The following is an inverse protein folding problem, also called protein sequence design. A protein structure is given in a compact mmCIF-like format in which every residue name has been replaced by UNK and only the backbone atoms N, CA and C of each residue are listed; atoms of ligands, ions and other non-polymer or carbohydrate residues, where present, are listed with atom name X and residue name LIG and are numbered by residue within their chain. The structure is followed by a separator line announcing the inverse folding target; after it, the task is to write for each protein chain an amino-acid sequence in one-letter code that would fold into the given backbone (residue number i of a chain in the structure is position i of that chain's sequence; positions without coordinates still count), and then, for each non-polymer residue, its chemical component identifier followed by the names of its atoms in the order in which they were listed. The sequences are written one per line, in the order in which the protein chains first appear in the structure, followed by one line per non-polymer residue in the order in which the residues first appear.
data_IF_661783543808
#
_entry.id   IF_661783543808
#
_cell.length_a   1.000
_cell.length_b   1.000
_cell.length_c   1.000
_cell.angle_alpha   90.00
_cell.angle_beta   90.00
_cell.angle_gamma   90.00
#
_symmetry.space_group_name_H-M   'P 1'
#
loop_
_entity.id
_entity.type
_entity.pdbx_description
1 polymer ?
#
# COMPACT_ATOMS: atom_id res chain seq x y z
N UNK A 1 -52.80 32.12 54.64
CA UNK A 1 -53.83 32.98 53.99
C UNK A 1 -53.62 32.39 52.39
N UNK A 2 -54.94 32.09 51.69
CA UNK A 2 -55.69 31.95 50.55
C UNK A 2 -55.35 32.51 49.16
N UNK A 3 -56.04 32.01 48.73
CA UNK A 3 -57.12 32.28 47.26
C UNK A 3 -56.42 33.10 46.08
N UNK A 4 -56.22 33.09 44.93
CA UNK A 4 -57.48 32.82 43.73
C UNK A 4 -56.86 32.30 42.59
N UNK A 5 -57.42 32.04 41.77
CA UNK A 5 -59.02 32.22 40.84
C UNK A 5 -58.49 30.94 40.13
N UNK A 6 -60.31 30.35 39.54
CA UNK A 6 -60.59 29.59 39.01
C UNK A 6 -60.89 30.32 37.48
N UNK A 7 -62.18 29.65 36.48
CA UNK A 7 -61.56 28.71 35.98
C UNK A 7 -62.31 29.01 34.49
N UNK A 8 -62.17 28.17 33.25
CA UNK A 8 -63.59 27.53 32.30
C UNK A 8 -62.96 27.99 30.86
N UNK A 9 -62.90 27.22 29.73
CA UNK A 9 -64.10 26.93 28.80
C UNK A 9 -63.72 28.15 27.20
N UNK A 10 -63.26 27.04 26.50
CA UNK A 10 -63.98 26.36 25.15
C UNK A 10 -63.09 25.88 23.96
N UNK A 11 -63.70 24.68 23.60
CA UNK A 11 -63.66 23.96 22.65
C UNK A 11 -65.34 24.06 22.14
N UNK A 12 -65.67 24.03 21.25
CA UNK A 12 -64.60 23.27 20.27
C UNK A 12 -64.62 23.71 18.32
N UNK A 13 -64.29 24.02 17.62
CA UNK A 13 -65.52 23.51 15.85
C UNK A 13 -63.90 22.88 14.86
N UNK A 14 -64.60 22.03 14.15
CA UNK A 14 -63.99 21.08 13.10
C UNK A 14 -63.76 21.85 11.82
N UNK A 15 -63.40 21.91 10.61
CA UNK A 15 -63.98 21.86 9.50
C UNK A 15 -62.40 21.79 8.66
N UNK A 16 -63.09 20.55 8.18
CA UNK A 16 -62.51 19.73 7.03
C UNK A 16 -62.56 20.10 5.90
N UNK A 17 -61.95 21.10 4.51
CA UNK A 17 -61.94 21.09 3.46
C UNK A 17 -60.39 21.93 3.20
N UNK A 18 -59.89 21.03 2.71
CA UNK A 18 -59.08 21.61 1.45
C UNK A 18 -57.49 20.13 0.95
N UNK A 19 -58.61 19.33 0.73
CA UNK A 19 -57.66 18.38 -0.24
C UNK A 19 -57.08 19.32 -1.87
N UNK A 20 -55.92 19.00 -2.48
CA UNK A 20 -55.45 19.13 -3.43
C UNK A 20 -54.62 20.36 -3.26
N UNK A 21 -53.05 19.71 -3.09
CA UNK A 21 -52.09 20.77 -4.14
C UNK A 21 -50.86 20.30 -3.37
N UNK A 22 -49.86 18.92 -3.22
CA UNK A 22 -48.62 19.02 -3.38
C UNK A 22 -48.33 17.59 -3.67
N UNK A 23 -48.96 15.96 -4.54
CA UNK A 23 -48.53 15.12 -4.77
C UNK A 23 -47.15 15.15 -5.86
N UNK A 24 -46.15 16.14 -5.62
CA UNK A 24 -45.16 16.55 -6.86
C UNK A 24 -44.14 16.42 -6.31
N UNK A 25 -43.18 16.11 -4.76
CA UNK A 25 -42.20 16.75 -4.38
C UNK A 25 -41.86 16.26 -3.42
N UNK A 26 -41.67 14.56 -3.52
CA UNK A 26 -41.17 13.52 -2.88
C UNK A 26 -40.08 12.56 -4.17
N UNK A 27 -39.49 12.81 -5.13
CA UNK A 27 -39.03 12.19 -5.70
C UNK A 27 -37.20 12.72 -4.86
N UNK A 28 -36.98 11.60 -3.67
CA UNK A 28 -35.25 12.00 -3.47
C UNK A 28 -35.21 11.06 -4.61
N UNK A 29 -34.15 12.27 -5.35
CA UNK A 29 -33.20 11.85 -6.32
C UNK A 29 -32.16 11.66 -5.57
N UNK A 30 -31.59 10.61 -4.99
CA UNK A 30 -30.26 10.08 -4.52
C UNK A 30 -29.02 10.68 -5.23
N UNK A 31 -28.48 11.80 -4.84
CA UNK A 31 -27.03 11.89 -5.93
C UNK A 31 -26.66 10.61 -5.76
N UNK A 32 -26.79 9.39 -6.92
CA UNK A 32 -25.27 8.77 -7.65
C UNK A 32 -23.47 9.71 -7.10
N UNK A 33 -23.44 9.47 -5.86
CA UNK A 33 -22.13 9.60 -5.67
C UNK A 33 -21.24 9.07 -6.63
N UNK A 34 -20.76 9.78 -7.51
CA UNK A 34 -19.58 9.32 -8.57
C UNK A 34 -18.70 8.52 -7.48
N UNK A 35 -18.41 7.24 -7.76
CA UNK A 35 -17.05 7.06 -7.55
C UNK A 35 -16.29 7.42 -8.08
N UNK A 36 -15.67 8.86 -8.11
CA UNK A 36 -14.74 9.10 -8.69
C UNK A 36 -13.15 8.34 -8.24
N UNK A 37 -12.82 7.10 -9.22
CA UNK A 37 -11.96 6.66 -8.64
C UNK A 37 -10.24 7.30 -8.39
N UNK A 38 -10.57 7.28 -7.55
CA UNK A 38 -8.86 7.96 -6.30
C UNK A 38 -8.06 7.42 -7.25
N UNK A 39 -7.69 8.12 -8.30
CA UNK A 39 -6.05 8.26 -8.51
C UNK A 39 -5.27 8.55 -7.89
N UNK A 40 -4.95 7.19 -7.72
CA UNK A 40 -3.35 7.19 -6.41
C UNK A 40 -2.48 7.92 -7.11
N UNK A 41 -2.36 9.21 -6.58
CA UNK A 41 -1.21 10.01 -6.57
C UNK A 41 -0.09 8.96 -6.67
N UNK A 42 0.93 9.03 -8.30
CA UNK A 42 1.76 8.33 -8.39
C UNK A 42 2.99 8.86 -8.41
N UNK A 43 3.48 8.89 -7.18
CA UNK A 43 4.73 9.47 -6.69
C UNK A 43 6.01 9.62 -8.00
N UNK A 44 6.94 10.32 -8.06
CA UNK A 44 7.90 10.98 -9.04
C UNK A 44 9.34 9.98 -8.64
N UNK A 45 9.74 9.73 -9.65
CA UNK A 45 11.39 9.00 -9.17
C UNK A 45 12.19 10.39 -8.83
N UNK A 46 13.12 11.03 -7.57
CA UNK A 46 13.86 11.63 -7.93
C UNK A 46 15.04 11.59 -7.07
N UNK A 47 15.08 9.89 -6.50
CA UNK A 47 16.44 9.68 -6.03
C UNK A 47 17.16 8.67 -6.93
N UNK A 48 18.14 8.91 -6.87
CA UNK A 48 19.02 7.50 -7.11
C UNK A 48 19.89 6.98 -6.13
N UNK A 49 20.30 5.74 -6.49
CA UNK A 49 20.76 4.72 -5.68
C UNK A 49 21.73 4.10 -6.74
N UNK A 50 22.66 3.76 -6.36
CA UNK A 50 24.62 3.58 -7.89
C UNK A 50 24.60 1.90 -6.99
N UNK A 51 24.27 1.32 -7.69
CA UNK A 51 25.35 -0.24 -7.76
C UNK A 51 25.99 -0.63 -8.58
N UNK A 52 27.21 -1.56 -8.38
CA UNK A 52 28.05 -1.84 -8.79
C UNK A 52 28.20 -3.28 -8.88
N UNK A 53 28.25 -3.60 -9.70
CA UNK A 53 28.06 -4.95 -10.64
C UNK A 53 29.66 -5.09 -10.99
N UNK A 54 30.22 -6.67 -10.66
CA UNK A 54 31.27 -7.22 -11.66
C UNK A 54 30.63 -7.62 -12.73
N UNK A 55 31.72 -7.42 -13.75
CA UNK A 55 31.27 -7.63 -15.10
C UNK A 55 30.80 -9.61 -15.75
N UNK A 56 30.69 -10.63 -14.85
CA UNK A 56 30.37 -11.72 -14.48
C UNK A 56 28.38 -11.33 -14.07
N UNK A 57 28.28 -10.85 -13.28
CA UNK A 57 26.67 -10.59 -12.60
C UNK A 57 26.38 -9.52 -13.17
N UNK A 58 26.70 -8.69 -14.37
CA UNK A 58 25.92 -7.81 -15.04
C UNK A 58 25.61 -8.68 -16.14
N UNK A 59 26.25 -9.24 -16.92
CA UNK A 59 25.87 -10.39 -17.87
C UNK A 59 24.94 -11.17 -17.46
N UNK A 60 24.82 -11.47 -16.44
CA UNK A 60 23.55 -12.37 -15.55
C UNK A 60 22.41 -12.51 -15.29
N UNK A 61 22.44 -10.25 -15.03
CA UNK A 61 21.31 -9.84 -14.74
C UNK A 61 20.51 -9.89 -16.40
N UNK A 62 21.59 -9.71 -16.97
CA UNK A 62 21.43 -8.76 -18.50
C UNK A 62 20.00 -9.91 -19.02
N UNK A 63 20.94 -11.08 -19.11
CA UNK A 63 20.16 -12.68 -19.36
C UNK A 63 18.97 -12.82 -18.65
N UNK A 64 19.06 -12.75 -17.26
CA UNK A 64 17.95 -12.91 -16.91
C UNK A 64 16.54 -12.01 -17.17
N UNK A 65 16.76 -10.46 -17.80
CA UNK A 65 16.19 -9.81 -17.97
C UNK A 65 15.59 -10.25 -19.34
N UNK A 66 15.99 -10.55 -20.38
CA UNK A 66 16.09 -10.59 -21.46
C UNK A 66 15.18 -11.88 -21.28
N UNK A 67 15.07 -13.44 -20.42
CA UNK A 67 14.86 -14.13 -20.52
C UNK A 67 13.28 -14.06 -19.76
N UNK A 68 13.09 -13.19 -19.02
CA UNK A 68 11.55 -12.73 -18.14
C UNK A 68 11.09 -11.77 -19.80
N UNK A 69 11.79 -10.84 -20.06
CA UNK A 69 10.95 -10.11 -20.98
C UNK A 69 10.30 -11.03 -22.51
N UNK A 70 11.24 -12.08 -22.81
CA UNK A 70 10.29 -13.07 -23.87
C UNK A 70 9.24 -13.63 -22.95
N UNK A 71 9.36 -14.60 -21.82
CA UNK A 71 8.21 -14.99 -21.38
C UNK A 71 6.99 -14.10 -20.76
N UNK A 72 7.15 -13.34 -20.29
CA UNK A 72 6.50 -12.11 -19.81
C UNK A 72 5.49 -11.23 -21.21
N UNK A 73 6.25 -11.87 -22.76
CA UNK A 73 5.72 -11.07 -23.91
C UNK A 73 5.33 -9.76 -23.12
N UNK A 74 6.53 -9.19 -22.82
CA UNK A 74 6.18 -7.50 -21.97
C UNK A 74 8.01 -7.24 -22.14
N UNK A 75 8.30 -5.69 -22.61
CA UNK A 75 9.17 -5.17 -22.26
C UNK A 75 9.82 -4.97 -20.86
N UNK A 76 10.69 -5.71 -20.00
CA UNK A 76 11.46 -5.54 -19.09
C UNK A 76 12.97 -4.80 -19.27
N UNK A 77 12.84 -4.09 -18.14
CA UNK A 77 14.41 -3.26 -17.90
C UNK A 77 15.02 -4.22 -16.30
N UNK A 78 16.32 -3.77 -16.54
CA UNK A 78 16.77 -4.05 -14.60
C UNK A 78 16.57 -3.08 -13.79
N UNK A 79 16.19 -1.71 -14.20
CA UNK A 79 15.16 -0.86 -13.15
C UNK A 79 13.74 -1.44 -12.68
N UNK A 80 13.09 -2.14 -13.67
CA UNK A 80 11.78 -3.14 -13.08
C UNK A 80 11.71 -4.12 -12.09
N UNK A 81 13.43 -5.29 -12.49
CA UNK A 81 13.60 -5.87 -11.56
C UNK A 81 13.72 -5.50 -9.78
N UNK A 82 14.92 -4.61 -10.36
CA UNK A 82 15.39 -3.58 -8.95
C UNK A 82 14.36 -2.96 -8.40
N UNK A 83 13.20 -2.16 -8.99
CA UNK A 83 12.34 -1.94 -8.30
C UNK A 83 10.82 -3.20 -7.48
N UNK A 84 10.91 -3.73 -8.04
CA UNK A 84 9.88 -4.98 -7.56
C UNK A 84 11.06 -5.85 -6.50
N UNK A 85 11.81 -5.91 -6.48
CA UNK A 85 13.20 -6.68 -5.52
C UNK A 85 12.82 -5.22 -4.24
N UNK A 86 12.55 -4.36 -4.14
CA UNK A 86 12.82 -3.14 -3.57
C UNK A 86 11.47 -3.41 -2.78
N UNK A 87 10.16 -3.41 -3.55
CA UNK A 87 9.00 -4.00 -3.06
C UNK A 87 8.66 -4.86 -2.41
N UNK A 88 9.80 -6.11 -2.78
CA UNK A 88 9.28 -7.22 -1.80
C UNK A 88 10.19 -7.00 -0.23
N UNK A 89 11.06 -6.13 -0.69
CA UNK A 89 11.64 -6.11 0.76
C UNK A 89 11.02 -5.44 1.85
N UNK A 90 10.45 -4.17 1.46
CA UNK A 90 9.70 -3.02 2.02
C UNK A 90 8.23 -4.21 2.54
N UNK A 91 7.89 -5.15 1.46
CA UNK A 91 6.24 -5.73 1.97
C UNK A 91 7.28 -7.19 3.08
N UNK A 92 8.31 -7.22 3.30
CA UNK A 92 9.02 -8.89 3.92
C UNK A 92 10.21 -7.84 5.50
N UNK A 93 9.52 -6.45 5.84
CA UNK A 93 10.43 -5.38 6.30
C UNK A 93 10.20 -5.89 7.72
N UNK A 94 9.13 -6.33 8.53
CA UNK A 94 9.69 -7.07 9.92
C UNK A 94 9.95 -8.18 9.66
N UNK A 95 9.76 -9.50 9.01
CA UNK A 95 10.48 -10.37 8.62
C UNK A 95 12.19 -10.40 8.40
N UNK A 96 12.60 -9.53 7.60
CA UNK A 96 13.87 -9.32 7.75
C UNK A 96 14.57 -9.06 9.32
N UNK A 97 14.11 -7.87 9.60
CA UNK A 97 14.13 -7.33 10.99
C UNK A 97 14.22 -8.21 11.96
N UNK A 98 12.94 -9.34 12.17
CA UNK A 98 13.33 -10.89 12.83
C UNK A 98 14.22 -11.77 12.41
N UNK A 99 14.74 -11.82 11.41
CA UNK A 99 15.89 -12.57 11.30
C UNK A 99 17.06 -12.04 10.97
N UNK A 100 17.04 -11.00 10.84
CA UNK A 100 18.48 -10.45 11.65
C UNK A 100 18.91 -10.37 13.10
N UNK A 101 17.52 -10.31 13.81
CA UNK A 101 17.88 -10.11 15.10
C UNK A 101 18.59 -11.45 15.87
N UNK A 102 17.86 -12.78 14.99
CA UNK A 102 18.13 -14.03 15.02
C UNK A 102 19.79 -14.68 14.70
N UNK A 103 20.16 -14.11 13.48
CA UNK A 103 21.41 -13.84 12.91
C UNK A 103 22.91 -13.71 13.88
N UNK A 104 22.39 -12.27 14.54
CA UNK A 104 23.07 -12.00 15.90
C UNK A 104 23.78 -10.59 14.71
N UNK A 105 24.95 -10.18 15.37
CA UNK A 105 25.68 -9.13 14.69
C UNK A 105 26.30 -9.38 13.23
N UNK A 106 26.30 -8.58 12.31
CA UNK A 106 27.42 -8.89 11.21
C UNK A 106 28.84 -7.74 11.36
N UNK A 107 29.62 -8.01 11.64
CA UNK A 107 31.03 -7.79 11.10
C UNK A 107 30.90 -7.03 10.08
N UNK A 108 31.33 -5.88 9.57
CA UNK A 108 31.73 -5.47 8.22
C UNK A 108 33.27 -5.32 8.11
N UNK A 109 33.32 -6.45 6.66
CA UNK A 109 34.99 -6.59 6.51
C UNK A 109 35.36 -5.31 6.16
N UNK A 110 36.96 -5.32 6.68
CA UNK A 110 37.94 -3.86 6.39
C UNK A 110 37.76 -3.99 4.43
N UNK A 111 38.21 -2.49 4.22
CA UNK A 111 38.41 -2.36 2.93
C UNK A 111 39.13 -3.11 2.15
N UNK A 112 39.20 -3.43 1.14
CA UNK A 112 40.08 -4.42 0.46
C UNK A 112 40.05 -6.27 0.92
N UNK A 113 39.22 -6.46 1.64
CA UNK A 113 39.18 -7.91 1.93
C UNK A 113 37.49 -8.69 1.18
N UNK A 114 37.92 -8.64 -0.14
CA UNK A 114 36.95 -9.16 -1.28
C UNK A 114 36.51 -10.34 -0.78
N UNK A 115 37.57 -11.33 0.03
CA UNK A 115 36.49 -12.56 0.12
C UNK A 115 35.39 -12.16 1.19
N UNK A 116 36.32 -11.26 2.71
CA UNK A 116 35.32 -11.05 3.51
C UNK A 116 33.87 -10.40 2.97
N UNK A 117 34.50 -9.64 2.20
CA UNK A 117 33.16 -8.99 1.68
C UNK A 117 32.16 -9.95 0.69
N UNK A 118 32.51 -10.72 0.37
CA UNK A 118 31.74 -11.81 -0.27
C UNK A 118 31.09 -12.55 0.71
N UNK A 119 31.50 -12.98 1.67
CA UNK A 119 30.85 -14.03 2.85
C UNK A 119 30.14 -12.99 3.86
N UNK A 120 30.15 -11.78 3.94
CA UNK A 120 28.83 -10.87 4.50
C UNK A 120 28.09 -10.48 3.73
N UNK A 121 28.08 -10.31 2.68
CA UNK A 121 27.39 -10.02 1.39
C UNK A 121 26.24 -11.34 1.46
N UNK A 122 26.53 -12.98 1.14
CA UNK A 122 26.17 -14.35 1.48
C UNK A 122 25.36 -14.39 2.79
N UNK A 123 25.99 -13.68 3.57
CA UNK A 123 25.04 -13.69 5.08
C UNK A 123 23.61 -13.09 5.05
N UNK A 124 23.98 -11.68 4.54
CA UNK A 124 22.54 -10.89 4.28
C UNK A 124 21.68 -11.85 3.53
N UNK A 125 22.26 -12.25 1.91
CA UNK A 125 21.30 -12.73 1.21
C UNK A 125 20.52 -14.05 1.81
N UNK A 126 21.25 -14.43 3.37
CA UNK A 126 20.47 -15.90 4.05
C UNK A 126 19.30 -15.33 4.35
N UNK A 127 19.55 -14.10 5.34
CA UNK A 127 18.38 -13.56 6.00
C UNK A 127 17.18 -12.96 5.26
N UNK A 128 17.71 -12.51 4.04
CA UNK A 128 16.87 -12.35 3.15
C UNK A 128 15.65 -12.95 2.24
N UNK A 129 16.27 -14.40 1.85
CA UNK A 129 15.91 -15.08 1.75
C UNK A 129 15.24 -15.80 2.30
N UNK A 130 15.70 -15.97 3.81
CA UNK A 130 14.65 -16.44 5.07
C UNK A 130 13.19 -15.40 4.99
N UNK A 131 13.50 -14.23 5.21
CA UNK A 131 12.46 -13.63 5.05
C UNK A 131 11.55 -13.05 4.18
N UNK A 132 12.35 -13.34 2.91
CA UNK A 132 11.13 -13.15 1.89
C UNK A 132 10.06 -14.59 1.36
N UNK A 133 10.79 -15.69 2.33
CA UNK A 133 9.88 -16.74 2.56
C UNK A 133 8.84 -16.33 3.12
N UNK A 134 9.28 -16.22 4.22
CA UNK A 134 8.34 -16.39 5.81
C UNK A 134 6.87 -14.80 5.36
N UNK A 135 7.40 -14.03 4.81
CA UNK A 135 6.51 -12.82 4.53
C UNK A 135 5.43 -13.12 3.51
N UNK A 136 5.34 -14.58 3.12
CA UNK A 136 4.41 -14.37 2.28
C UNK A 136 4.10 -13.98 0.59
N UNK A 137 3.43 -14.14 0.38
CA UNK A 137 3.08 -13.39 -0.98
C UNK A 137 2.74 -11.76 -0.86
N UNK A 138 2.95 -11.25 -1.90
CA UNK A 138 2.83 -9.80 -2.51
C UNK A 138 1.48 -9.72 -2.23
N UNK A 139 0.19 -8.78 -1.70
CA UNK A 139 -0.94 -8.21 -1.95
C UNK A 139 -1.05 -7.53 -2.74
#
# INVERSE_FOLDING_TARGET
MPRSESPRRSEPVVSDLDAELDEARLMGTEPERSRQPMQAVVEKFDQEKRILFTRPESQAIDRLVVSLATRLNAQVKVSHVVRALVGLMLHAESEIDKRAGEAGPLIRPANGDAQGLQRFEREIGRIFAAALRDAGPLR
#
